data_IF_639697607465
#
_entry.id   IF_639697607465
#
_cell.length_a   1.000
_cell.length_b   1.000
_cell.length_c   1.000
_cell.angle_alpha   90.00
_cell.angle_beta   90.00
_cell.angle_gamma   90.00
#
_symmetry.space_group_name_H-M   'P 1'
#
loop_
_entity.id
_entity.type
_entity.pdbx_description
1 polymer ?
#
# COMPACT_ATOMS: atom_id res chain seq x y z
N UNK A 1 16.61 -51.94 63.10
CA UNK A 1 16.07 -50.80 63.05
C UNK A 1 16.79 -49.58 62.13
N UNK A 2 17.52 -49.62 61.34
CA UNK A 2 17.93 -49.07 60.05
C UNK A 2 17.74 -48.78 58.90
N UNK A 3 17.14 -50.16 58.43
CA UNK A 3 16.39 -50.30 57.12
C UNK A 3 15.39 -49.55 56.47
N UNK A 4 14.34 -49.76 57.57
CA UNK A 4 13.10 -49.06 57.52
C UNK A 4 13.08 -47.38 57.14
N UNK A 5 13.64 -46.91 57.83
CA UNK A 5 14.07 -45.03 57.49
C UNK A 5 15.02 -44.82 56.42
N UNK A 6 15.51 -45.68 56.05
CA UNK A 6 16.29 -45.84 54.15
C UNK A 6 14.98 -45.98 53.35
N UNK A 7 14.36 -46.82 53.67
CA UNK A 7 12.91 -46.76 52.53
C UNK A 7 11.88 -45.84 52.41
N UNK A 8 11.74 -45.46 53.51
CA UNK A 8 10.87 -44.49 53.85
C UNK A 8 11.30 -42.84 53.26
N UNK A 9 12.54 -42.31 53.70
CA UNK A 9 12.88 -41.41 52.55
C UNK A 9 12.94 -41.71 51.12
N UNK A 10 13.55 -42.85 50.56
CA UNK A 10 12.88 -43.69 49.22
C UNK A 10 11.81 -43.09 48.79
N UNK A 11 10.85 -43.45 49.45
CA UNK A 11 9.00 -42.95 49.66
C UNK A 11 8.85 -41.62 49.35
N UNK A 12 9.50 -41.41 50.18
CA UNK A 12 9.29 -39.45 50.37
C UNK A 12 9.80 -38.56 48.94
N UNK A 13 10.56 -39.10 48.56
CA UNK A 13 11.61 -38.81 47.68
C UNK A 13 10.93 -38.99 46.11
N UNK A 14 10.39 -40.01 46.21
CA UNK A 14 9.41 -40.41 44.94
C UNK A 14 7.92 -40.11 44.50
N UNK A 15 7.62 -39.40 45.66
CA UNK A 15 6.21 -38.93 46.25
C UNK A 15 6.54 -37.25 45.57
N UNK A 16 7.26 -37.10 46.15
CA UNK A 16 8.29 -35.19 45.70
C UNK A 16 8.26 -35.13 44.24
N UNK A 17 9.13 -36.17 43.63
CA UNK A 17 8.87 -36.12 42.22
C UNK A 17 8.10 -36.00 41.16
N UNK A 18 7.02 -37.06 41.86
CA UNK A 18 5.41 -37.10 41.34
C UNK A 18 4.74 -35.91 41.56
N UNK A 19 4.94 -35.41 42.29
CA UNK A 19 4.30 -34.11 42.46
C UNK A 19 4.62 -32.97 41.78
N UNK A 20 6.42 -33.00 41.53
CA UNK A 20 6.42 -32.00 40.62
C UNK A 20 5.85 -32.36 38.96
N UNK A 21 5.84 -33.42 38.73
CA UNK A 21 5.51 -33.96 37.15
C UNK A 21 4.00 -33.61 36.98
N UNK A 22 3.31 -33.30 37.94
CA UNK A 22 1.78 -33.64 37.71
C UNK A 22 1.63 -31.51 37.23
N UNK A 23 2.14 -30.57 38.35
CA UNK A 23 2.11 -29.52 38.50
C UNK A 23 2.43 -28.83 37.66
N UNK A 24 3.44 -29.18 36.10
CA UNK A 24 3.59 -28.82 35.07
C UNK A 24 2.97 -29.28 33.81
N UNK A 25 2.28 -30.29 33.63
CA UNK A 25 1.21 -30.87 32.97
C UNK A 25 -0.02 -29.57 32.71
N UNK A 26 -1.01 -29.39 34.14
CA UNK A 26 -1.74 -28.57 34.03
C UNK A 26 -1.51 -27.34 33.89
N UNK A 27 -0.53 -26.70 33.92
CA UNK A 27 0.09 -25.16 33.61
C UNK A 27 0.31 -25.04 32.15
N UNK A 28 0.70 -26.38 31.60
CA UNK A 28 0.77 -26.21 30.08
C UNK A 28 -0.44 -26.04 29.06
N UNK A 29 -1.09 -27.23 29.67
CA UNK A 29 -2.76 -27.30 29.19
C UNK A 29 -3.45 -25.92 28.98
N UNK A 30 -2.79 -25.16 31.00
CA UNK A 30 -4.07 -24.06 30.59
C UNK A 30 -3.17 -23.13 30.16
N UNK A 31 -1.74 -22.83 29.56
CA UNK A 31 -1.45 -22.13 29.06
C UNK A 31 -1.81 -22.20 27.79
N UNK A 32 -1.69 -23.59 26.79
CA UNK A 32 -2.12 -23.53 25.86
C UNK A 32 -3.55 -22.76 25.41
N UNK A 33 -4.71 -23.01 26.36
CA UNK A 33 -5.93 -22.99 26.49
C UNK A 33 -6.22 -21.12 26.04
N UNK A 34 -4.58 -20.70 27.26
CA UNK A 34 -5.35 -19.02 27.39
C UNK A 34 -4.94 -18.95 26.16
N UNK A 35 -3.82 -19.06 25.01
CA UNK A 35 -2.89 -18.91 24.48
C UNK A 35 -4.31 -18.97 22.95
N UNK A 36 -4.78 -19.81 23.21
CA UNK A 36 -6.05 -20.52 22.00
C UNK A 36 -6.76 -19.25 21.74
N UNK A 37 -7.65 -19.38 23.24
CA UNK A 37 -8.55 -18.26 23.14
C UNK A 37 -8.04 -16.79 22.85
N UNK A 38 -6.51 -16.43 23.36
CA UNK A 38 -6.19 -14.79 22.48
C UNK A 38 -6.46 -15.19 21.39
N UNK A 39 -5.65 -15.68 20.74
CA UNK A 39 -5.89 -16.12 19.24
C UNK A 39 -7.12 -16.09 18.52
N UNK A 40 -7.79 -16.53 19.07
CA UNK A 40 -9.58 -16.60 18.74
C UNK A 40 -9.88 -15.56 18.51
N UNK A 41 -9.86 -14.35 20.23
CA UNK A 41 -10.52 -13.42 20.17
C UNK A 41 -9.80 -12.37 19.25
N UNK A 42 -8.42 -11.84 19.45
CA UNK A 42 -7.90 -11.88 18.59
C UNK A 42 -7.75 -11.40 16.56
N UNK A 43 -8.82 -12.66 16.07
CA UNK A 43 -8.86 -12.86 15.11
C UNK A 43 -10.26 -13.02 14.50
N UNK A 44 -11.09 -12.66 15.88
CA UNK A 44 -12.69 -11.94 15.66
C UNK A 44 -12.41 -10.15 15.82
N UNK A 45 -11.40 -9.87 15.93
CA UNK A 45 -11.27 -8.41 16.39
C UNK A 45 -10.72 -8.11 15.20
N UNK A 46 -9.78 -8.84 14.34
CA UNK A 46 -8.96 -8.32 13.09
C UNK A 46 -10.76 -8.80 12.05
N UNK A 47 -11.06 -9.20 11.99
CA UNK A 47 -12.33 -9.72 11.32
C UNK A 47 -13.89 -8.57 11.13
N UNK A 48 -13.63 -8.21 12.42
CA UNK A 48 -14.79 -6.84 12.66
C UNK A 48 -14.35 -5.69 12.73
N UNK A 49 -12.86 -5.32 12.21
CA UNK A 49 -12.03 -4.03 12.09
C UNK A 49 -12.50 -4.18 10.30
N UNK A 50 -12.32 -2.78 10.31
CA UNK A 50 -12.29 -2.28 8.70
C UNK A 50 -10.98 -1.59 8.52
N UNK A 51 -10.48 -2.78 7.47
CA UNK A 51 -8.82 -2.95 6.87
C UNK A 51 -9.09 -2.02 6.10
N UNK A 52 -8.21 -1.10 5.72
CA UNK A 52 -7.52 -0.52 4.78
C UNK A 52 -6.08 -1.20 3.95
N UNK A 53 -6.01 -0.89 3.04
CA UNK A 53 -4.96 -1.31 2.42
C UNK A 53 -4.16 -0.48 1.56
N UNK A 54 -2.98 0.40 1.74
CA UNK A 54 -2.32 1.31 1.59
C UNK A 54 -0.99 0.98 1.29
N UNK A 55 -0.29 1.78 0.70
CA UNK A 55 1.36 1.66 -0.58
C UNK A 55 2.20 3.42 0.54
N UNK A 56 3.14 3.01 0.76
CA UNK A 56 4.30 3.95 0.87
C UNK A 56 4.45 5.25 -0.06
N UNK A 57 2.97 5.83 -0.41
CA UNK A 57 3.32 6.55 -1.37
C UNK A 57 2.22 7.72 -1.00
N UNK A 58 2.50 9.10 -1.66
CA UNK A 58 2.08 10.28 -0.89
C UNK A 58 0.38 10.51 -0.90
N UNK A 59 -0.28 9.99 -1.90
CA UNK A 59 -1.36 9.61 -1.88
C UNK A 59 -2.28 8.63 -0.76
N UNK A 60 -1.93 8.12 0.05
CA UNK A 60 -2.07 7.55 0.92
C UNK A 60 -1.87 8.13 2.45
N UNK A 61 -1.60 9.64 2.49
CA UNK A 61 -0.71 10.65 3.48
C UNK A 61 -1.76 10.62 4.05
N UNK A 62 -3.44 11.00 3.98
CA UNK A 62 -4.43 11.11 4.37
C UNK A 62 -4.87 9.98 5.28
N UNK A 63 -4.97 8.83 5.00
CA UNK A 63 -4.55 8.01 5.64
C UNK A 63 -4.15 7.81 7.19
N UNK A 64 -2.77 8.21 6.58
CA UNK A 64 -1.69 7.72 7.59
C UNK A 64 -1.90 8.91 8.65
N UNK A 65 -2.43 10.07 8.44
CA UNK A 65 -2.80 11.13 9.16
C UNK A 65 -4.17 10.79 10.27
N UNK A 66 -5.10 10.38 9.18
CA UNK A 66 -6.01 10.28 10.11
C UNK A 66 -6.28 9.25 10.93
N UNK A 67 -5.23 7.77 10.66
CA UNK A 67 -4.55 7.28 12.07
C UNK A 67 -3.41 7.47 12.90
N UNK A 68 -2.43 8.05 12.72
CA UNK A 68 -1.41 8.53 13.82
C UNK A 68 -2.13 10.04 14.46
N UNK A 69 -3.44 10.58 14.27
CA UNK A 69 -3.80 12.01 14.70
C UNK A 69 -5.44 11.44 15.30
N UNK A 70 -5.92 10.25 15.02
CA UNK A 70 -7.39 9.65 15.68
C UNK A 70 -8.09 10.34 15.18
N UNK A 71 -7.90 10.77 13.62
CA UNK A 71 -9.03 11.79 13.39
C UNK A 71 -10.66 10.51 12.74
N UNK A 72 -10.46 9.34 12.79
CA UNK A 72 -11.13 8.14 12.93
C UNK A 72 -12.28 8.56 13.94
N UNK A 73 -13.55 8.24 13.80
CA UNK A 73 -14.12 8.23 14.87
C UNK A 73 -13.54 7.23 15.59
N UNK A 74 -13.47 6.81 17.39
CA UNK A 74 -13.00 6.16 18.14
C UNK A 74 -13.74 5.21 18.45
N UNK A 75 -14.83 4.64 18.02
CA UNK A 75 -16.30 4.03 18.04
C UNK A 75 -15.94 3.16 16.43
N UNK A 76 -15.01 3.00 16.58
CA UNK A 76 -14.83 2.26 15.27
C UNK A 76 -13.31 1.48 15.18
N UNK A 77 -13.36 0.56 14.75
CA UNK A 77 -11.81 -0.13 14.49
C UNK A 77 -11.51 0.23 12.98
N UNK A 78 -10.77 1.12 12.90
CA UNK A 78 -9.85 0.97 11.17
C UNK A 78 -8.25 0.81 11.17
N UNK A 79 -7.73 -0.06 10.82
CA UNK A 79 -6.88 -0.89 11.19
C UNK A 79 -5.80 -0.66 9.13
N UNK A 80 -5.40 -0.15 9.62
CA UNK A 80 -4.26 0.00 8.40
C UNK A 80 -3.47 -1.46 7.87
N UNK A 81 -3.24 -1.85 6.91
CA UNK A 81 -2.49 -2.93 6.46
C UNK A 81 -1.65 -2.56 5.27
N UNK A 82 -0.38 -2.50 5.61
CA UNK A 82 0.71 -2.30 4.97
C UNK A 82 1.46 -2.83 3.85
N UNK A 83 0.86 -2.62 2.57
CA UNK A 83 1.53 -3.49 1.42
C UNK A 83 2.94 -2.34 0.75
N UNK A 84 4.12 -3.00 -0.15
CA UNK A 84 4.71 -2.48 -0.25
C UNK A 84 4.84 -2.47 -2.21
N UNK A 85 4.00 -3.53 -2.16
CA UNK A 85 3.12 -3.57 -4.01
C UNK A 85 1.85 -3.58 -4.28
N UNK A 86 1.41 -2.99 -5.21
CA UNK A 86 -0.08 -2.30 -5.57
C UNK A 86 -0.63 -4.21 -6.21
N UNK A 87 0.21 -4.83 -6.46
CA UNK A 87 -0.47 -6.46 -6.71
C UNK A 87 -0.58 -7.60 -5.47
N UNK A 88 -0.13 -6.75 -4.18
CA UNK A 88 -0.51 -7.54 -2.81
C UNK A 88 -1.87 -7.04 -2.22
N UNK A 89 -2.07 -5.75 -2.78
CA UNK A 89 -3.50 -5.04 -2.43
C UNK A 89 -4.43 -5.49 -3.65
N UNK A 90 -4.40 -6.23 -4.32
CA UNK A 90 -5.46 -6.35 -5.33
C UNK A 90 -5.59 -8.07 -5.13
N UNK A 91 -4.80 -8.42 -4.69
CA UNK A 91 -4.77 -10.15 -4.02
C UNK A 91 -5.54 -10.01 -2.44
N UNK A 92 -5.13 -8.81 -1.89
CA UNK A 92 -5.73 -8.99 -0.59
C UNK A 92 -7.84 -8.32 -0.92
N UNK A 93 -7.86 -7.43 -2.00
CA UNK A 93 -8.73 -7.03 -2.26
C UNK A 93 -10.10 -8.15 -3.00
N UNK A 94 -8.93 -9.07 -3.54
CA UNK A 94 -10.08 -9.98 -4.20
C UNK A 94 -10.37 -11.16 -3.63
N UNK A 95 -9.37 -11.14 -2.59
CA UNK A 95 -9.57 -12.53 -1.48
C UNK A 95 -10.30 -12.04 -0.09
N UNK A 96 -11.33 -10.71 -0.13
CA UNK A 96 -11.55 -10.06 0.78
C UNK A 96 -10.94 -10.05 2.14
N UNK A 97 -9.68 -10.00 1.89
CA UNK A 97 -8.54 -9.33 3.35
C UNK A 97 -8.89 -8.58 3.52
N UNK A 98 -9.16 -7.22 3.00
CA UNK A 98 -9.59 -6.17 3.27
C UNK A 98 -10.39 -5.44 2.88
N UNK A 99 -11.13 -4.35 3.39
CA UNK A 99 -12.49 -3.70 2.59
C UNK A 99 -12.34 -2.55 2.32
N UNK A 100 -10.99 -2.06 1.63
CA UNK A 100 -10.85 -1.02 0.87
C UNK A 100 -9.31 -0.66 0.54
N UNK A 101 -9.01 -0.49 -0.16
CA UNK A 101 -7.80 -0.17 -0.82
C UNK A 101 -7.39 0.98 -1.53
N UNK A 102 -5.92 1.26 -1.30
CA UNK A 102 -5.90 2.28 -2.48
C UNK A 102 -4.76 1.92 -3.67
N UNK A 103 -5.37 2.22 -4.93
CA UNK A 103 -4.80 1.50 -6.13
C UNK A 103 -4.54 2.36 -7.51
N UNK A 104 -4.73 1.94 -8.40
CA UNK A 104 -4.98 2.91 -10.32
C UNK A 104 -6.39 2.44 -10.69
N UNK A 105 -6.97 3.42 -11.28
CA UNK A 105 -8.18 3.29 -12.20
C UNK A 105 -7.49 1.42 -12.76
N UNK A 106 -6.55 1.66 -14.06
CA UNK A 106 -6.10 0.13 -14.67
C UNK A 106 -6.30 -0.85 -14.29
N UNK A 107 -6.01 -0.96 -12.90
CA UNK A 107 -5.90 -2.18 -11.55
C UNK A 107 -7.13 -2.66 -11.83
N UNK A 108 -7.67 -1.44 -11.05
CA UNK A 108 -9.36 -1.69 -10.69
C UNK A 108 -10.67 -2.37 -11.79
N UNK A 109 -10.08 -1.52 -13.27
CA UNK A 109 -10.63 -1.78 -13.78
C UNK A 109 -10.75 -3.64 -14.77
N UNK A 110 -9.13 -3.73 -14.52
CA UNK A 110 -9.14 -5.05 -14.52
C UNK A 110 -9.14 -5.97 -14.03
N UNK A 111 -9.91 -5.51 -12.64
CA UNK A 111 -10.30 -6.85 -11.56
C UNK A 111 -11.60 -6.74 -11.61
N UNK A 112 -12.70 -5.67 -11.96
CA UNK A 112 -13.71 -5.32 -12.16
C UNK A 112 -14.16 -6.45 -13.50
N UNK A 113 -12.91 -6.77 -14.65
CA UNK A 113 -13.82 -7.30 -15.54
C UNK A 113 -13.32 -8.77 -15.13
N UNK A 114 -12.23 -8.82 -14.29
CA UNK A 114 -12.28 -10.44 -14.06
C UNK A 114 -13.30 -10.92 -13.02
N UNK A 115 -14.03 -10.08 -12.57
CA UNK A 115 -15.12 -10.37 -11.51
C UNK A 115 -15.59 -9.95 -10.59
N UNK A 116 -14.09 -9.02 -9.80
CA UNK A 116 -14.31 -8.38 -8.59
C UNK A 116 -15.30 -7.29 -8.30
N UNK A 117 -16.33 -7.89 -7.50
CA UNK A 117 -17.33 -6.36 -6.67
C UNK A 117 -16.96 -5.44 -6.37
N UNK A 118 -15.91 -4.13 -7.04
CA UNK A 118 -15.46 -3.13 -6.53
C UNK A 118 -16.18 -2.24 -6.91
N UNK A 119 -16.45 -1.14 -5.72
CA UNK A 119 -16.77 0.26 -6.08
C UNK A 119 -15.71 1.32 -5.62
N UNK A 120 -15.66 2.62 -6.60
CA UNK A 120 -15.23 3.21 -5.93
C UNK A 120 -15.85 4.34 -4.81
N UNK A 121 -14.52 4.70 -3.95
CA UNK A 121 -14.85 5.73 -2.68
C UNK A 121 -14.64 6.82 -3.27
N UNK A 122 -13.31 6.95 -3.29
CA UNK A 122 -12.77 8.55 -4.05
C UNK A 122 -11.87 8.15 -4.88
N UNK A 123 -11.39 9.60 -5.77
CA UNK A 123 -10.51 9.68 -6.53
C UNK A 123 -9.22 10.03 -5.59
N UNK A 124 -8.02 9.53 -5.67
CA UNK A 124 -6.59 10.13 -5.23
C UNK A 124 -6.20 11.47 -5.99
N UNK A 125 -5.41 12.07 -4.83
CA UNK A 125 -4.11 12.91 -6.01
C UNK A 125 -2.90 12.50 -6.42
N UNK A 126 -3.05 10.82 -6.40
CA UNK A 126 -2.19 10.41 -6.98
C UNK A 126 -1.36 10.96 -8.35
N UNK A 127 -0.51 10.83 -8.73
CA UNK A 127 0.38 11.15 -9.93
C UNK A 127 1.66 10.38 -9.87
N UNK A 128 2.05 10.17 -11.53
CA UNK A 128 3.09 9.28 -11.57
C UNK A 128 4.01 10.08 -12.65
N UNK A 129 5.49 9.88 -12.68
CA UNK A 129 6.03 10.28 -13.63
C UNK A 129 6.89 9.23 -14.42
N UNK A 130 7.27 9.15 -14.94
CA UNK A 130 7.94 8.57 -15.85
C UNK A 130 9.75 9.03 -16.11
N UNK A 131 10.55 8.19 -14.72
CA UNK A 131 11.70 9.57 -14.65
C UNK A 131 12.77 8.00 -15.80
N UNK A 132 13.80 8.84 -16.14
CA UNK A 132 14.81 8.71 -16.68
C UNK A 132 16.34 8.57 -15.82
N UNK A 133 17.17 7.40 -15.78
CA UNK A 133 18.38 8.11 -15.25
C UNK A 133 19.61 8.82 -15.67
N UNK A 134 19.88 9.47 -14.83
CA UNK A 134 21.06 10.85 -15.46
C UNK A 134 22.41 10.32 -15.96
N UNK A 135 22.48 8.83 -15.55
CA UNK A 135 23.45 8.34 -15.97
C UNK A 135 23.42 8.11 -17.66
N UNK A 136 22.17 7.34 -17.57
CA UNK A 136 21.54 6.93 -18.99
C UNK A 136 21.48 7.87 -20.09
N UNK A 137 21.55 9.64 -20.03
CA UNK A 137 21.40 10.25 -20.92
C UNK A 137 20.11 10.46 -21.76
N UNK A 138 18.97 9.84 -21.50
CA UNK A 138 17.42 9.29 -21.39
C UNK A 138 17.32 10.90 -21.64
N UNK A 139 17.02 11.68 -22.47
CA UNK A 139 16.40 13.18 -22.58
C UNK A 139 14.86 13.48 -23.54
N UNK A 140 14.71 12.43 -24.04
CA UNK A 140 14.01 12.16 -25.05
C UNK A 140 13.30 10.78 -25.30
N UNK A 141 11.94 10.74 -25.70
CA UNK A 141 11.08 9.54 -25.78
C UNK A 141 12.18 8.37 -26.78
N UNK A 142 12.41 9.18 -27.84
CA UNK A 142 13.34 8.10 -28.82
C UNK A 142 14.89 7.46 -28.61
N UNK A 143 14.90 8.08 -27.39
CA UNK A 143 16.64 7.41 -26.72
C UNK A 143 16.38 6.56 -25.42
N UNK A 144 14.79 6.04 -25.32
CA UNK A 144 14.47 5.16 -24.84
C UNK A 144 14.47 3.69 -25.22
N UNK A 145 15.07 3.78 -26.77
CA UNK A 145 15.31 2.12 -28.20
C UNK A 145 16.41 1.40 -27.52
N UNK A 146 16.21 0.39 -26.94
CA UNK A 146 17.08 -0.59 -26.30
C UNK A 146 17.57 -0.46 -25.12
N UNK A 147 16.67 0.07 -23.88
CA UNK A 147 16.82 0.44 -22.56
C UNK A 147 15.48 0.07 -22.19
N UNK A 148 16.15 -0.33 -20.52
CA UNK A 148 15.20 -0.94 -19.39
C UNK A 148 14.09 0.15 -19.22
N UNK A 149 12.69 -0.39 -19.12
CA UNK A 149 11.96 0.60 -18.56
C UNK A 149 11.55 -0.96 -17.48
N UNK A 150 11.20 -0.06 -15.78
CA UNK A 150 10.48 -0.59 -14.72
C UNK A 150 9.30 0.04 -14.50
N UNK A 151 8.45 -0.88 -14.64
CA UNK A 151 7.10 -0.75 -14.56
C UNK A 151 6.25 -1.75 -13.61
N UNK A 152 4.87 -2.30 -13.39
CA UNK A 152 4.10 -2.78 -13.42
C UNK A 152 3.29 -2.86 -14.07
N UNK A 153 3.29 -4.26 -14.65
CA UNK A 153 2.36 -4.84 -15.25
C UNK A 153 0.47 -4.21 -14.89
N UNK A 154 -0.35 -4.24 -16.26
CA UNK A 154 -1.45 -4.25 -15.77
C UNK A 154 -2.23 -2.82 -15.21
N UNK A 155 -1.13 -1.94 -15.15
CA UNK A 155 -1.54 -0.64 -13.89
C UNK A 155 -1.44 0.94 -15.16
N UNK A 156 -1.63 2.19 -14.28
CA UNK A 156 -1.18 2.87 -15.00
C UNK A 156 0.36 3.23 -15.12
N UNK A 157 1.68 2.04 -14.49
CA UNK A 157 2.28 2.36 -15.07
C UNK A 157 3.26 1.43 -16.36
N UNK A 158 2.52 0.47 -16.66
CA UNK A 158 2.41 -0.01 -17.75
C UNK A 158 1.77 0.50 -18.71
N UNK A 159 0.97 1.61 -18.83
CA UNK A 159 -0.39 2.61 -19.49
C UNK A 159 1.44 4.08 -20.12
N UNK A 160 1.73 4.14 -19.07
CA UNK A 160 2.66 5.12 -19.71
C UNK A 160 3.93 4.41 -19.97
N UNK A 161 4.05 3.39 -20.05
CA UNK A 161 5.18 2.97 -20.79
C UNK A 161 5.14 2.33 -22.27
N UNK A 162 3.64 2.05 -22.64
CA UNK A 162 2.77 2.51 -24.05
C UNK A 162 2.79 3.39 -24.48
N UNK A 163 2.63 4.63 -23.71
CA UNK A 163 2.21 6.11 -24.24
C UNK A 163 3.88 6.59 -24.25
N UNK A 164 4.97 6.30 -23.65
CA UNK A 164 6.22 6.84 -23.66
C UNK A 164 7.24 5.99 -25.43
N UNK A 165 6.78 4.82 -25.39
CA UNK A 165 7.42 3.86 -26.79
C UNK A 165 6.42 4.79 -28.04
N UNK A 166 4.91 5.09 -27.61
CA UNK A 166 4.39 5.96 -28.86
C UNK A 166 4.60 7.28 -29.42
N UNK A 167 5.12 8.03 -28.44
CA UNK A 167 5.28 9.08 -28.20
C UNK A 167 7.29 8.93 -28.85
N UNK A 168 7.60 8.96 -28.37
CA UNK A 168 8.84 7.81 -29.31
C UNK A 168 8.81 7.40 -30.68
N UNK A 169 8.12 6.96 -31.10
CA UNK A 169 7.52 6.17 -32.27
C UNK A 169 8.70 4.60 -32.50
N UNK A 170 8.56 4.57 -31.62
CA UNK A 170 9.34 3.53 -31.23
C UNK A 170 8.98 2.32 -31.18
N UNK A 171 9.21 0.63 -31.31
CA UNK A 171 8.93 -0.64 -31.57
C UNK A 171 8.64 -1.38 -29.94
N UNK A 172 7.44 -1.66 -29.78
CA UNK A 172 7.09 -2.00 -28.16
C UNK A 172 8.24 -2.77 -27.79
N UNK A 173 8.85 -4.08 -28.91
CA UNK A 173 9.62 -4.75 -28.45
C UNK A 173 11.74 -4.39 -28.07
N UNK A 174 11.42 -3.39 -28.63
CA UNK A 174 12.81 -2.15 -28.32
C UNK A 174 12.99 -1.44 -27.29
N UNK A 175 11.85 -1.83 -26.24
CA UNK A 175 11.91 -1.46 -25.05
C UNK A 175 11.65 -2.24 -23.96
N UNK A 176 12.34 -2.45 -23.22
CA UNK A 176 12.75 -3.91 -22.21
C UNK A 176 11.83 -3.44 -21.22
N UNK A 177 10.95 -4.14 -21.09
CA UNK A 177 9.74 -3.36 -20.13
C UNK A 177 9.70 -4.29 -18.87
N UNK A 178 10.70 -3.84 -17.79
CA UNK A 178 10.98 -5.11 -16.20
C UNK A 178 9.95 -4.80 -14.99
N UNK A 179 9.21 -5.90 -14.86
CA UNK A 179 8.09 -6.02 -13.60
C UNK A 179 8.92 -5.85 -12.41
N UNK A 180 8.83 -4.37 -12.10
CA UNK A 180 9.27 -4.49 -10.61
C UNK A 180 7.88 -3.87 -9.66
N UNK A 181 7.43 -4.56 -8.78
CA UNK A 181 6.02 -3.89 -8.18
C UNK A 181 6.40 -3.06 -7.13
N UNK A 182 7.27 -3.29 -6.60
CA UNK A 182 7.36 -1.94 -5.29
C UNK A 182 8.13 -0.99 -5.58
N UNK A 183 7.57 0.10 -5.28
CA UNK A 183 7.96 1.19 -5.76
C UNK A 183 9.52 1.82 -5.35
N UNK A 184 9.59 1.30 -3.89
CA UNK A 184 10.79 1.90 -3.17
C UNK A 184 12.02 0.77 -3.89
N UNK A 185 12.09 -0.13 -4.14
CA UNK A 185 12.85 -1.00 -4.71
C UNK A 185 13.18 -0.24 -6.50
N UNK A 186 11.98 0.14 -6.74
CA UNK A 186 12.58 0.86 -8.54
C UNK A 186 13.23 2.15 -8.08
N UNK A 187 13.21 2.75 -7.07
CA UNK A 187 13.67 4.01 -6.66
C UNK A 187 15.05 3.56 -6.32
N UNK A 188 14.97 2.60 -5.76
CA UNK A 188 16.86 2.12 -5.37
C UNK A 188 17.91 1.47 -6.62
N UNK A 189 16.46 1.04 -7.31
CA UNK A 189 17.33 0.74 -8.61
C UNK A 189 17.87 1.76 -9.30
N UNK A 190 16.92 3.02 -9.39
CA UNK A 190 17.28 4.32 -10.56
C UNK A 190 18.94 4.26 -9.20
N UNK A 191 18.96 4.66 -8.11
CA UNK A 191 20.12 5.25 -7.46
C UNK A 191 21.13 4.26 -7.60
N UNK A 192 21.37 2.95 -7.85
CA UNK A 192 22.47 1.58 -7.97
C UNK A 192 22.67 2.26 -9.80
N UNK A 193 22.13 3.03 -10.35
CA UNK A 193 22.20 2.87 -11.67
C UNK A 193 21.80 1.20 -12.43
N UNK A 194 21.06 1.02 -11.72
CA UNK A 194 20.51 -0.84 -12.62
C UNK A 194 19.74 -0.85 -13.51
N UNK A 195 18.90 0.37 -13.41
CA UNK A 195 17.55 0.73 -14.50
C UNK A 195 17.89 2.39 -14.93
N UNK A 196 17.54 2.22 -16.41
CA UNK A 196 17.73 3.36 -17.88
C UNK A 196 16.71 4.41 -17.19
N UNK A 197 15.22 3.22 -17.22
CA UNK A 197 14.19 4.29 -16.79
C UNK A 197 13.19 3.53 -16.15
N UNK A 198 12.15 4.39 -15.53
CA UNK A 198 11.39 3.69 -14.65
C UNK A 198 9.75 4.84 -14.17
N UNK A 199 9.26 4.19 -13.90
CA UNK A 199 7.69 4.70 -13.39
C UNK A 199 7.73 4.97 -12.13
N UNK A 200 7.53 6.39 -11.11
CA UNK A 200 7.33 6.69 -9.70
C UNK A 200 6.28 7.04 -9.60
N UNK A 201 6.14 7.32 -8.40
CA UNK A 201 4.93 8.24 -7.60
C UNK A 201 5.40 9.06 -6.95
N UNK A 202 4.59 9.96 -6.18
CA UNK A 202 5.60 10.63 -5.02
C UNK A 202 5.22 9.98 -3.47
N UNK A 203 6.14 9.96 -2.21
CA UNK A 203 7.67 10.93 -2.69
C UNK A 203 8.88 10.25 -3.40
N UNK A 204 8.42 8.94 -3.79
CA UNK A 204 9.59 8.79 -4.56
C UNK A 204 9.97 9.28 -5.74
N UNK A 205 9.35 9.91 -6.79
CA UNK A 205 9.60 10.85 -7.62
C UNK A 205 10.46 11.70 -7.02
N UNK A 206 9.83 12.60 -5.85
CA UNK A 206 10.58 13.76 -5.47
C UNK A 206 11.98 13.47 -5.52
N UNK A 207 12.44 12.54 -4.68
CA UNK A 207 14.05 11.75 -4.14
C UNK A 207 14.53 11.26 -5.56
N UNK A 208 14.32 11.06 -6.74
CA UNK A 208 15.05 10.74 -8.02
C UNK A 208 15.08 12.63 -8.44
N UNK A 209 14.43 13.04 -8.08
CA UNK A 209 14.76 14.46 -9.02
C UNK A 209 15.39 15.32 -8.00
N UNK A 210 15.31 14.98 -6.18
CA UNK A 210 16.65 15.64 -5.48
C UNK A 210 18.02 14.85 -5.91
N UNK A 211 17.77 13.77 -6.65
CA UNK A 211 19.43 13.02 -7.47
C UNK A 211 19.79 13.39 -8.60
N UNK A 212 18.69 14.29 -9.26
CA UNK A 212 18.80 14.81 -10.76
C UNK A 212 18.54 14.42 -11.57
N UNK A 213 17.96 12.89 -11.21
CA UNK A 213 17.50 12.47 -12.55
C UNK A 213 16.37 12.86 -13.00
N UNK A 214 16.52 12.94 -14.66
CA UNK A 214 15.41 13.15 -15.27
C UNK A 214 13.62 12.90 -15.47
N UNK A 215 12.69 14.03 -15.48
CA UNK A 215 11.30 13.81 -15.87
C UNK A 215 11.30 13.41 -17.41
N UNK A 216 10.72 12.63 -17.62
CA UNK A 216 10.77 12.54 -19.31
C UNK A 216 9.45 12.83 -18.88
N UNK A 217 8.47 11.99 -18.62
CA UNK A 217 6.83 12.19 -18.41
C UNK A 217 6.07 12.51 -17.23
N UNK A 218 4.97 13.20 -16.90
CA UNK A 218 4.24 13.71 -15.81
C UNK A 218 2.77 13.26 -16.11
N UNK A 219 2.24 12.55 -15.60
CA UNK A 219 0.82 12.40 -15.91
C UNK A 219 -0.31 13.57 -14.95
N UNK A 220 0.30 14.53 -14.45
CA UNK A 220 -0.30 16.55 -14.48
C UNK A 220 -0.68 16.80 -15.61
N UNK A 221 0.86 16.44 -16.71
CA UNK A 221 0.94 16.94 -18.19
C UNK A 221 0.07 16.57 -19.16
N UNK A 222 -0.23 15.50 -18.81
CA UNK A 222 -1.38 14.74 -19.57
C UNK A 222 -2.54 14.61 -19.43
N UNK A 223 -3.60 15.27 -18.49
CA UNK A 223 -4.43 15.79 -17.45
C UNK A 223 -4.89 14.13 -17.35
N UNK A 224 -4.16 13.37 -16.44
CA UNK A 224 -4.22 11.89 -16.34
C UNK A 224 -4.56 11.91 -14.34
N UNK A 225 -5.63 12.39 -13.43
CA UNK A 225 -5.79 11.65 -12.30
C UNK A 225 -6.24 10.21 -12.38
N UNK A 226 -5.30 9.19 -12.54
CA UNK A 226 -5.77 8.09 -12.18
C UNK A 226 -5.80 6.91 -10.84
N UNK A 227 -5.37 7.89 -9.75
CA UNK A 227 -5.34 7.12 -8.55
C UNK A 227 -6.89 7.00 -7.83
N UNK A 228 -7.08 5.86 -7.03
CA UNK A 228 -8.58 5.70 -6.03
C UNK A 228 -7.91 4.96 -5.32
N UNK A 229 -9.40 4.97 -4.27
CA UNK A 229 -9.13 3.95 -3.05
C UNK A 229 -11.12 3.46 -3.79
N UNK A 230 -11.09 2.18 -3.24
CA UNK A 230 -11.86 1.31 -3.23
C UNK A 230 -12.26 0.62 -2.42
N UNK A 231 -13.60 -0.01 -2.38
CA UNK A 231 -13.95 -0.91 -1.50
C UNK A 231 -14.85 -1.99 -2.39
N UNK A 232 -14.48 -3.43 -1.89
CA UNK A 232 -15.54 -4.70 -1.91
C UNK A 232 -17.17 -4.05 -1.30
N UNK A 233 -17.76 -4.39 -2.33
CA UNK A 233 -19.25 -4.14 -2.46
C UNK A 233 -19.62 -5.28 -1.33
N UNK A 234 -19.52 -6.13 -1.42
CA UNK A 234 -20.27 -7.35 -1.26
C UNK A 234 -20.22 -7.39 0.56
N UNK A 235 -19.01 -6.89 0.61
CA UNK A 235 -18.74 -6.87 2.22
C UNK A 235 -19.04 -5.58 2.85
N UNK A 236 -20.08 -5.20 2.14
CA UNK A 236 -20.51 -3.50 2.97
C UNK A 236 -21.78 -3.50 3.01
N UNK A 237 -22.65 -5.06 2.55
CA UNK A 237 -24.15 -5.32 2.93
C UNK A 237 -23.92 -5.74 4.83
N UNK A 238 -24.68 -4.51 5.26
CA UNK A 238 -24.86 -4.68 6.98
C UNK A 238 -24.94 -3.10 7.30
N UNK A 239 -25.47 -2.69 8.23
CA UNK A 239 -25.61 -1.09 9.05
C UNK A 239 -24.29 -1.12 9.70
N UNK A 240 -23.44 -2.29 10.51
CA UNK A 240 -21.80 -2.14 10.84
C UNK A 240 -21.15 -1.67 9.95
N UNK A 241 -20.35 -1.98 8.48
CA UNK A 241 -19.85 -2.19 8.22
C UNK A 241 -20.45 -0.80 7.09
N UNK A 242 -20.71 0.13 6.55
CA UNK A 242 -21.66 1.16 6.63
C UNK A 242 -21.52 2.30 7.08
N UNK A 243 -21.59 1.80 8.72
CA UNK A 243 -21.08 3.03 9.76
C UNK A 243 -19.84 2.82 9.69
N UNK A 244 -18.57 1.77 9.24
CA UNK A 244 -17.38 2.14 9.55
C UNK A 244 -16.83 2.53 8.47
N UNK A 245 -17.48 2.29 6.80
CA UNK A 245 -17.08 2.92 6.03
C UNK A 245 -17.47 5.04 5.77
N UNK A 246 -18.40 5.12 6.26
CA UNK A 246 -18.54 6.47 6.49
C UNK A 246 -17.72 7.59 7.83
N UNK A 247 -17.10 6.28 8.99
CA UNK A 247 -16.14 6.96 9.53
C UNK A 247 -14.67 6.91 9.11
N UNK A 248 -14.35 6.38 8.16
CA UNK A 248 -13.30 6.17 7.50
C UNK A 248 -13.38 7.32 6.55
N UNK A 249 -14.76 7.31 6.04
CA UNK A 249 -14.80 8.90 4.58
C UNK A 249 -14.28 10.17 5.41
N UNK A 250 -15.17 10.30 6.51
CA UNK A 250 -14.51 11.39 7.59
C UNK A 250 -13.56 11.97 8.14
N UNK A 251 -12.78 10.82 8.72
CA UNK A 251 -11.14 10.81 9.15
C UNK A 251 -10.86 11.50 7.97
N UNK A 252 -10.80 10.29 6.76
CA UNK A 252 -10.12 10.88 5.14
C UNK A 252 -10.59 12.26 5.12
N UNK A 253 -11.42 12.86 4.73
CA UNK A 253 -11.94 14.23 4.84
C UNK A 253 -11.24 15.13 5.70
N UNK A 254 -10.98 15.06 6.90
CA UNK A 254 -10.42 15.87 8.28
C UNK A 254 -9.19 15.80 7.62
N UNK A 255 -8.69 14.44 7.32
CA UNK A 255 -6.85 14.69 6.79
C UNK A 255 -6.78 14.96 5.72
N UNK A 256 -7.34 15.14 4.98
CA UNK A 256 -7.46 15.90 3.64
C UNK A 256 -7.23 17.39 3.87
N UNK A 257 -8.51 17.90 4.94
CA UNK A 257 -8.26 19.54 5.14
C UNK A 257 -7.38 20.09 5.91
N UNK A 258 -6.39 19.25 7.17
CA UNK A 258 -5.23 19.42 7.56
C UNK A 258 -4.35 19.50 6.47
N UNK A 259 -3.90 18.65 5.26
CA UNK A 259 -2.80 18.47 5.01
C UNK A 259 -3.17 19.98 3.96
N UNK A 260 -4.25 20.40 3.22
CA UNK A 260 -4.79 21.99 2.64
C UNK A 260 -4.42 22.56 3.97
N UNK A 261 -5.08 22.85 4.53
CA UNK A 261 -4.10 23.94 5.51
C UNK A 261 -3.41 24.18 5.87
N UNK A 262 -2.20 23.16 6.24
CA UNK A 262 -1.27 23.23 6.90
C UNK A 262 0.13 23.10 6.00
N UNK A 263 -0.18 22.56 5.18
CA UNK A 263 0.70 22.42 4.10
C UNK A 263 1.91 20.68 4.67
N UNK A 264 2.48 20.26 3.41
CA UNK A 264 3.28 19.03 3.23
C UNK A 264 4.37 19.18 4.43
N UNK A 265 4.64 20.05 4.76
CA UNK A 265 6.18 19.96 5.45
C UNK A 265 5.76 20.46 6.63
N UNK A 266 4.66 20.54 7.28
CA UNK A 266 4.41 20.60 8.57
C UNK A 266 3.70 18.79 9.33
N UNK A 267 4.32 17.76 8.12
CA UNK A 267 3.52 16.21 8.03
C UNK A 267 4.88 15.51 7.78
N UNK A 268 5.85 16.26 7.11
CA UNK A 268 7.37 15.79 6.74
C UNK A 268 7.58 14.90 7.63
N UNK A 269 7.67 14.24 8.58
CA UNK A 269 8.07 13.09 9.46
C UNK A 269 7.20 11.83 9.22
N UNK A 270 6.09 12.32 8.99
CA UNK A 270 4.48 11.48 8.79
C UNK A 270 4.98 10.54 7.67
N UNK A 271 5.66 11.42 6.54
CA UNK A 271 6.09 10.87 5.36
C UNK A 271 6.90 10.15 5.15
N UNK A 272 8.36 10.41 5.77
CA UNK A 272 9.54 9.77 5.72
C UNK A 272 9.08 8.71 6.49
N UNK A 273 8.15 8.51 7.81
CA UNK A 273 7.85 7.17 8.48
C UNK A 273 7.16 6.11 7.37
N UNK A 274 6.23 6.61 6.84
CA UNK A 274 5.35 5.77 5.84
C UNK A 274 5.92 5.64 4.31
N UNK A 275 6.67 6.21 3.87
CA UNK A 275 7.13 6.61 2.36
C UNK A 275 8.28 6.45 1.93
N UNK A 276 9.49 6.37 3.49
CA UNK A 276 10.74 5.68 3.60
C UNK A 276 11.46 6.24 2.65
N UNK A 277 11.35 7.53 2.55
CA UNK A 277 12.03 8.66 1.71
C UNK A 277 13.14 9.25 2.62
N UNK A 278 14.17 10.11 1.92
CA UNK A 278 14.96 10.98 3.09
C UNK A 278 14.11 12.39 2.90
N UNK A 279 14.40 13.29 4.45
CA UNK A 279 13.76 13.56 4.79
C UNK A 279 14.09 15.02 3.75
N UNK A 280 15.16 15.49 2.86
CA UNK A 280 15.47 16.22 2.06
C UNK A 280 14.28 16.21 0.76
N UNK A 281 14.07 15.19 -0.10
CA UNK A 281 12.98 14.82 -1.00
C UNK A 281 11.74 15.35 -0.76
N UNK A 282 11.23 16.11 0.72
CA UNK A 282 9.95 16.36 1.08
C UNK A 282 10.07 18.15 0.50
N UNK A 283 11.17 18.61 0.07
CA UNK A 283 11.54 20.04 -0.43
C UNK A 283 11.70 20.24 -2.41
N UNK A 284 11.58 18.55 -2.43
CA UNK A 284 11.02 18.37 -3.90
C UNK A 284 9.55 18.47 -4.12
N UNK A 285 9.02 18.27 -3.29
CA UNK A 285 7.19 17.91 -3.35
C UNK A 285 6.88 19.38 -4.16
N UNK A 286 5.54 19.37 -4.88
CA UNK A 286 5.40 19.96 -5.29
C UNK A 286 4.30 21.24 -4.04
N UNK A 287 4.77 22.36 -3.24
CA UNK A 287 4.10 22.90 -2.21
C UNK A 287 2.59 23.25 -2.94
N UNK A 288 2.31 23.18 -3.92
CA UNK A 288 0.45 23.49 -4.13
C UNK A 288 -0.68 22.66 -4.24
N UNK A 289 0.44 20.89 -4.18
CA UNK A 289 -0.17 19.85 -4.04
C UNK A 289 -1.60 19.90 -3.06
N UNK A 290 -3.14 19.30 -3.91
CA UNK A 290 -3.92 19.67 -2.89
C UNK A 290 -4.11 18.20 -2.78
N UNK A 291 -4.85 17.96 -1.80
CA UNK A 291 -5.76 16.77 -1.55
C UNK A 291 -7.37 16.53 -1.17
N UNK A 292 -7.80 16.22 -2.44
CA UNK A 292 -9.18 16.48 -2.68
C UNK A 292 -10.31 15.36 -1.56
N UNK A 293 -10.90 16.29 -0.86
CA UNK A 293 -12.05 15.22 -0.04
C UNK A 293 -12.70 14.47 -0.82
N UNK A 294 -12.99 13.44 -0.31
CA UNK A 294 -13.72 12.23 -1.76
C UNK A 294 -14.67 12.91 -2.05
N UNK A 295 -14.27 12.49 -3.80
CA UNK A 295 -14.98 12.63 -4.90
C UNK A 295 -14.68 11.43 -6.13
N UNK A 296 -15.53 11.19 -6.25
CA UNK A 296 -15.58 9.74 -7.39
C UNK A 296 -14.38 10.70 -8.54
N UNK A 297 -13.90 9.55 -9.39
CA UNK A 297 -12.70 9.58 -9.92
C UNK A 297 -13.39 10.31 -11.71
N UNK A 298 -13.10 10.31 -12.46
CA UNK A 298 -13.21 11.57 -13.38
C UNK A 298 -13.69 9.98 -14.42
N UNK A 299 -14.89 10.20 -14.97
CA UNK A 299 -15.25 9.25 -16.17
C UNK A 299 -14.65 8.89 -17.16
N UNK A 300 -13.89 9.80 -17.91
CA UNK A 300 -12.77 9.95 -18.75
C UNK A 300 -11.99 9.30 -18.74
N UNK A 301 -11.60 9.33 -16.87
CA UNK A 301 -10.33 8.80 -17.26
C UNK A 301 -10.37 6.78 -16.62
N UNK A 302 -11.87 7.03 -16.25
CA UNK A 302 -12.23 5.66 -16.26
C UNK A 302 -12.42 4.53 -17.54
N UNK A 303 -13.02 5.61 -18.49
CA UNK A 303 -13.05 5.06 -19.71
C UNK A 303 -11.26 5.40 -20.40
N UNK A 304 -10.42 6.01 -20.39
CA UNK A 304 -9.30 5.79 -21.13
C UNK A 304 -8.44 4.64 -20.25
N UNK A 305 -8.56 4.20 -18.64
CA UNK A 305 -8.06 2.73 -18.04
C UNK A 305 -8.82 1.77 -19.28
N UNK A 306 -9.96 1.39 -19.03
CA UNK A 306 -10.89 0.63 -20.19
C UNK A 306 -10.61 0.72 -21.40
N UNK A 307 -10.16 1.46 -21.89
CA UNK A 307 -9.94 1.11 -23.54
C UNK A 307 -9.03 1.04 -23.76
N UNK A 308 -7.73 1.43 -22.83
CA UNK A 308 -6.10 0.79 -22.71
C UNK A 308 -6.07 -0.47 -22.45
N UNK A 309 -7.03 -1.24 -21.34
CA UNK A 309 -7.29 -2.39 -20.96
C UNK A 309 -7.69 -3.63 -22.13
N UNK A 310 -8.82 -2.92 -23.50
CA UNK A 310 -9.16 -3.39 -24.26
C UNK A 310 -8.13 -3.94 -25.39
N UNK A 311 -6.92 -2.57 -25.62
CA UNK A 311 -5.92 -3.37 -26.52
C UNK A 311 -4.88 -4.43 -25.87
N UNK A 312 -5.43 -4.88 -24.73
CA UNK A 312 -3.90 -5.79 -24.07
C UNK A 312 -4.42 -7.10 -23.89
#
# INVERSE_FOLDING_TARGET
MCTFARDMKKLLWIIMLLSLVVGCSESYEETKRITRAQRLKALREDSAAFKVAVLPTLDCLPIYLAKDHQLFDTAVDIRLKLFTAQMDIDTALSNHRVEAGVSDLVRIERLKKQGDSLRYLTATNAYWQLVTNRSARILDFKHLDDKMLAMTRYSVTDLLGDLAVDSGKLKSERVFRIQINDVNVRLKMLENNEMDALVLTEPQAAQARLLKHHVLMDTRKLDMAMGVIVSQWKDMDGESRAKQMRAFMRGYNRACDSLNKYGLENYASLIVKYCRVKPEAIKQLDKNLQFPRIALPREADVERAKTWLSKK
#
